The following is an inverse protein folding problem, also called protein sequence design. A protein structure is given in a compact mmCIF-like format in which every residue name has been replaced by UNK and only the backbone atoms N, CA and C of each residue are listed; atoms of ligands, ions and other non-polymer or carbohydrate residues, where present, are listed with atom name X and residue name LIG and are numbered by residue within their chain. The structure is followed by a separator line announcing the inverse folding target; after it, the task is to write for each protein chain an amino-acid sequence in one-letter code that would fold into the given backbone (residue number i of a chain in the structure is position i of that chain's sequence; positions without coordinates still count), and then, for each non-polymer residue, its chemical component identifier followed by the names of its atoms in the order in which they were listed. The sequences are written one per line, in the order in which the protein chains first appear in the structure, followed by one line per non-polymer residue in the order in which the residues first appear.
data_IF_352211269042
#
_entry.id   IF_352211269042
#
_cell.length_a   1.000
_cell.length_b   1.000
_cell.length_c   1.000
_cell.angle_alpha   90.00
_cell.angle_beta   90.00
_cell.angle_gamma   90.00
#
_symmetry.space_group_name_H-M   'P 1'
#
loop_
_entity.id
_entity.type
_entity.pdbx_description
1 polymer ?
#
# COMPACT_ATOMS: atom_id res chain seq x y z
N UNK A 1 -40.95 20.39 10.71
CA UNK A 1 -39.24 19.40 10.36
C UNK A 1 -38.25 19.90 9.09
N UNK A 2 -37.38 20.43 9.38
CA UNK A 2 -35.91 20.58 8.76
C UNK A 2 -35.27 19.46 8.38
N UNK A 3 -35.77 18.60 7.23
CA UNK A 3 -34.68 17.63 6.67
C UNK A 3 -33.40 18.14 6.63
N UNK A 4 -32.57 17.94 7.36
CA UNK A 4 -31.14 18.18 7.44
C UNK A 4 -30.34 17.04 6.18
N UNK A 5 -29.92 17.56 5.03
CA UNK A 5 -28.98 17.50 4.48
C UNK A 5 -27.94 16.44 4.16
N UNK A 6 -28.64 15.44 3.69
CA UNK A 6 -27.59 14.45 2.55
C UNK A 6 -26.33 15.72 2.39
N UNK A 7 -26.05 15.98 2.54
CA UNK A 7 -24.60 16.69 2.24
C UNK A 7 -23.46 15.29 1.30
N UNK A 8 -23.57 14.77 0.23
CA UNK A 8 -22.93 14.22 -0.23
C UNK A 8 -21.35 15.11 -0.46
N UNK A 9 -20.30 14.77 0.17
CA UNK A 9 -19.92 15.28 0.37
C UNK A 9 -18.79 15.06 -1.38
N UNK A 10 -18.86 16.48 -1.97
CA UNK A 10 -18.81 16.90 -3.43
C UNK A 10 -17.12 17.85 -3.25
N UNK A 11 -17.15 18.68 -2.06
CA UNK A 11 -15.99 19.28 -2.05
C UNK A 11 -14.35 18.72 -2.31
N UNK A 12 -14.14 18.76 -3.51
CA UNK A 12 -12.85 18.18 -4.29
C UNK A 12 -11.81 18.78 -2.97
N UNK A 13 -11.77 19.47 -2.24
CA UNK A 13 -10.85 19.93 -1.12
C UNK A 13 -11.15 18.98 -0.20
N UNK A 14 -11.79 18.57 0.61
CA UNK A 14 -12.37 18.08 1.82
C UNK A 14 -12.08 16.23 1.61
N UNK A 15 -12.44 15.66 -0.47
CA UNK A 15 -11.64 14.54 -0.41
C UNK A 15 -10.54 14.56 -0.69
N UNK A 16 -9.77 15.90 -1.33
CA UNK A 16 -8.33 15.65 -1.27
C UNK A 16 -7.52 15.38 0.21
N UNK A 17 -8.32 16.16 1.31
CA UNK A 17 -7.44 16.32 2.50
C UNK A 17 -8.21 14.85 3.51
N UNK A 18 -9.11 14.41 2.69
CA UNK A 18 -9.14 12.70 3.38
C UNK A 18 -8.62 12.24 3.24
N UNK A 19 -8.23 11.72 1.44
CA UNK A 19 -7.95 11.04 0.92
C UNK A 19 -5.72 11.13 1.63
N UNK A 20 -5.60 12.49 1.15
CA UNK A 20 -4.08 12.80 2.12
C UNK A 20 -3.69 12.28 3.82
N UNK A 21 -4.70 12.84 4.43
CA UNK A 21 -4.91 12.01 5.94
C UNK A 21 -4.61 10.42 6.00
N UNK A 22 -5.46 10.30 5.36
CA UNK A 22 -5.89 8.62 5.19
C UNK A 22 -4.00 7.99 4.46
N UNK A 23 -3.82 8.19 3.64
CA UNK A 23 -2.22 8.11 2.39
C UNK A 23 -1.00 8.05 4.02
N UNK A 24 -1.35 9.34 4.94
CA UNK A 24 -0.59 9.15 5.85
C UNK A 24 -0.28 8.72 7.05
N UNK A 25 -1.88 8.45 7.14
CA UNK A 25 -1.66 7.49 8.42
C UNK A 25 -1.52 5.70 8.21
N UNK A 26 -1.58 5.48 6.88
CA UNK A 26 -1.26 4.12 6.41
C UNK A 26 0.67 4.41 6.44
N UNK A 27 1.00 5.16 6.43
CA UNK A 27 2.95 5.60 6.63
C UNK A 27 3.70 4.60 8.16
N UNK A 28 3.94 3.75 8.26
CA UNK A 28 4.99 3.26 9.08
C UNK A 28 5.83 4.28 10.06
N UNK A 29 6.28 5.71 8.73
CA UNK A 29 7.68 6.46 9.39
C UNK A 29 7.67 7.45 10.57
N UNK A 30 7.88 7.32 11.56
CA UNK A 30 7.50 8.44 12.35
C UNK A 30 7.67 9.67 11.85
N UNK A 31 8.74 10.00 10.59
CA UNK A 31 8.76 11.13 10.33
C UNK A 31 8.39 11.76 9.10
N UNK A 32 7.21 10.87 7.98
CA UNK A 32 7.16 10.53 6.96
C UNK A 32 6.25 12.35 6.81
N UNK A 33 5.50 12.69 7.80
CA UNK A 33 5.04 14.09 7.02
C UNK A 33 6.26 14.96 7.11
N UNK A 34 7.49 15.12 7.98
CA UNK A 34 8.14 16.32 7.71
C UNK A 34 8.96 16.00 6.35
N UNK A 35 8.95 14.47 6.11
CA UNK A 35 9.96 14.15 5.04
C UNK A 35 9.10 14.78 3.79
N UNK A 36 7.69 14.21 3.96
CA UNK A 36 6.91 14.72 2.57
C UNK A 36 7.01 16.26 2.59
N UNK A 37 6.68 17.00 3.48
CA UNK A 37 7.14 18.43 3.39
C UNK A 37 8.54 18.58 2.78
N UNK A 38 9.60 18.35 3.14
CA UNK A 38 10.31 19.22 2.75
C UNK A 38 10.45 17.78 1.19
N UNK A 39 10.49 16.90 0.52
CA UNK A 39 10.19 16.61 -0.52
C UNK A 39 10.07 17.50 -1.76
N UNK A 40 8.77 17.86 -1.38
CA UNK A 40 7.43 18.58 -1.72
C UNK A 40 8.62 20.07 -2.34
N UNK A 41 8.93 20.02 -1.03
CA UNK A 41 9.53 21.65 -0.85
C UNK A 41 11.39 21.52 -2.48
N UNK A 42 11.98 20.44 -2.09
CA UNK A 42 12.64 19.85 -2.63
C UNK A 42 12.50 20.30 -4.52
N UNK A 43 11.18 19.44 -4.73
CA UNK A 43 10.60 20.18 -5.73
C UNK A 43 9.97 21.28 -6.34
N UNK A 44 10.22 22.49 -5.38
CA UNK A 44 9.52 24.16 -5.34
C UNK A 44 8.07 24.00 -5.45
N UNK A 45 7.17 23.27 -4.46
CA UNK A 45 6.08 23.33 -4.32
C UNK A 45 6.25 24.73 -3.45
N UNK A 46 6.74 24.90 -2.25
CA UNK A 46 6.93 25.83 -1.79
C UNK A 46 5.85 25.62 -0.42
N UNK A 47 5.32 25.09 0.07
CA UNK A 47 4.81 24.97 1.21
C UNK A 47 5.29 24.38 2.53
N UNK A 48 5.02 25.18 3.78
CA UNK A 48 5.72 24.95 4.99
C UNK A 48 4.44 23.77 6.28
N UNK A 49 5.70 23.48 6.50
CA UNK A 49 4.65 22.32 7.72
C UNK A 49 3.78 22.98 8.46
N UNK A 50 3.46 23.97 8.54
CA UNK A 50 2.87 24.11 9.33
C UNK A 50 1.03 24.66 8.62
N UNK A 51 1.65 25.28 7.55
CA UNK A 51 0.55 25.21 6.36
C UNK A 51 -0.14 24.25 5.65
N UNK A 52 0.87 23.03 5.58
CA UNK A 52 0.09 21.60 5.34
C UNK A 52 -0.41 20.97 6.50
N UNK A 53 0.01 21.15 7.72
CA UNK A 53 -0.76 20.53 8.87
C UNK A 53 -1.86 21.44 9.69
N UNK A 54 -2.11 22.60 8.93
CA UNK A 54 -3.41 23.32 9.35
C UNK A 54 -4.58 22.86 8.14
N UNK A 55 -4.02 22.47 7.10
CA UNK A 55 -4.73 21.94 5.33
C UNK A 55 -5.29 20.49 6.10
N UNK A 56 -4.79 19.75 6.91
CA UNK A 56 -5.03 18.49 7.37
C UNK A 56 -5.68 18.74 8.09
N UNK A 57 -5.84 19.47 9.26
CA UNK A 57 -6.98 19.72 10.42
C UNK A 57 -8.20 20.25 9.81
N UNK A 58 -8.46 20.70 8.73
CA UNK A 58 -9.43 21.63 8.50
C UNK A 58 -9.33 23.36 9.09
N UNK A 59 -8.33 23.81 9.23
CA UNK A 59 -8.30 25.08 9.51
C UNK A 59 -7.84 25.93 8.90
N UNK A 60 -7.16 25.79 7.38
CA UNK A 60 -6.44 26.10 5.97
C UNK A 60 -7.15 25.44 4.47
N UNK A 61 -7.36 26.24 3.82
CA UNK A 61 -7.35 25.86 2.34
C UNK A 61 -5.84 25.25 1.74
N UNK A 62 -5.80 24.68 0.60
CA UNK A 62 -4.74 24.57 -0.14
C UNK A 62 -4.94 25.29 -1.11
N UNK A 63 -4.54 26.01 -2.22
CA UNK A 63 -5.04 25.95 -3.47
C UNK A 63 -4.72 24.76 -4.14
N UNK A 64 -5.23 24.40 -5.45
CA UNK A 64 -6.00 23.42 -6.45
C UNK A 64 -4.41 22.87 -6.70
N UNK A 65 -3.38 23.94 -7.43
CA UNK A 65 -2.31 24.01 -7.74
C UNK A 65 -1.22 23.17 -6.85
N UNK A 66 -1.11 23.03 -5.22
CA UNK A 66 -0.54 23.18 -4.44
C UNK A 66 -1.07 21.21 -4.31
N UNK A 67 -2.40 21.10 -4.30
CA UNK A 67 -2.71 20.25 -4.45
C UNK A 67 -2.48 19.01 -4.79
N UNK A 68 -2.32 18.84 -6.68
CA UNK A 68 -1.87 18.73 -7.56
C UNK A 68 -0.73 18.38 -7.37
N UNK A 69 0.05 19.05 -7.35
CA UNK A 69 1.52 18.96 -6.79
C UNK A 69 1.90 17.82 -5.80
N UNK A 70 0.97 18.06 -4.86
CA UNK A 70 1.04 16.76 -3.80
C UNK A 70 0.93 15.73 -3.83
N UNK A 71 0.06 15.40 -4.66
CA UNK A 71 -1.04 14.34 -5.38
C UNK A 71 0.14 13.57 -6.67
N UNK A 72 1.04 14.01 -6.84
CA UNK A 72 2.19 14.04 -8.07
C UNK A 72 3.28 13.50 -7.01
N UNK A 73 3.55 14.32 -6.75
CA UNK A 73 4.62 13.57 -5.31
C UNK A 73 4.42 12.27 -4.68
N UNK A 74 3.06 11.88 -4.79
CA UNK A 74 2.61 10.77 -3.97
C UNK A 74 2.56 9.72 -5.00
N UNK A 75 2.84 10.32 -6.72
CA UNK A 75 3.01 9.06 -8.11
C UNK A 75 0.91 8.69 -8.00
N UNK A 76 0.57 9.40 -7.97
CA UNK A 76 -0.90 9.72 -8.40
C UNK A 76 -0.93 10.78 -8.77
N UNK A 77 -2.41 10.78 -10.04
CA UNK A 77 -2.84 11.80 -10.99
C UNK A 77 -3.62 12.67 -9.58
N UNK A 78 -4.21 13.71 -10.30
CA UNK A 78 -5.18 14.77 -8.79
C UNK A 78 -6.35 13.81 -8.75
N UNK A 79 -6.93 13.77 -10.15
CA UNK A 79 -8.48 12.52 -9.94
C UNK A 79 -8.08 11.69 -9.28
N UNK A 80 -7.53 10.92 -9.39
CA UNK A 80 -7.00 9.38 -8.39
C UNK A 80 -6.97 9.85 -7.49
N UNK A 81 -6.42 10.46 -7.31
CA UNK A 81 -6.26 11.02 -5.40
C UNK A 81 -7.77 11.48 -4.79
N UNK A 82 -8.25 12.30 -5.71
CA UNK A 82 -9.98 12.78 -5.50
C UNK A 82 -10.73 11.31 -5.27
N UNK A 83 -10.50 10.87 -5.90
CA UNK A 83 -11.52 9.53 -6.55
C UNK A 83 -11.17 8.40 -4.79
N UNK A 84 -9.74 8.73 -4.79
CA UNK A 84 -9.28 7.73 -3.39
C UNK A 84 -10.23 8.60 -1.88
N UNK A 85 -10.35 9.74 -2.18
CA UNK A 85 -11.22 10.08 -1.48
C UNK A 85 -12.47 10.12 -1.32
N UNK A 86 -13.68 9.56 -2.57
CA UNK A 86 -14.76 9.71 -2.39
C UNK A 86 -14.94 8.23 -1.90
N UNK A 87 -13.68 7.01 -2.50
CA UNK A 87 -13.94 5.47 -1.57
C UNK A 87 -13.59 5.70 -0.56
N UNK A 88 -12.67 6.49 0.52
CA UNK A 88 -12.86 6.33 1.74
C UNK A 88 -14.17 6.97 2.35
N UNK A 89 -15.40 8.19 1.73
CA UNK A 89 -16.32 8.22 2.03
C UNK A 89 -17.51 7.32 2.36
N UNK A 90 -17.29 6.53 0.90
CA UNK A 90 -18.10 5.50 0.67
C UNK A 90 -17.91 3.88 1.59
N UNK A 91 -16.63 3.04 2.17
CA UNK A 91 -16.49 2.90 3.05
C UNK A 91 -16.69 3.12 4.43
N UNK A 92 -15.99 4.44 4.92
CA UNK A 92 -16.49 4.94 5.84
C UNK A 92 -18.24 4.95 6.51
N UNK A 93 -19.17 4.66 5.56
CA UNK A 93 -20.31 4.16 5.93
C UNK A 93 -20.36 2.80 5.40
N UNK A 94 -19.91 1.92 5.00
CA UNK A 94 -19.63 0.36 5.15
C UNK A 94 -18.74 -0.44 6.21
N UNK A 95 -17.28 0.58 6.76
CA UNK A 95 -16.84 -0.32 7.57
C UNK A 95 -16.09 1.53 8.35
N UNK A 96 -16.33 1.68 9.79
CA UNK A 96 -15.65 2.25 10.47
C UNK A 96 -14.06 1.98 10.33
N UNK A 97 -13.61 2.76 9.57
CA UNK A 97 -11.88 2.83 9.55
C UNK A 97 -10.97 3.24 10.76
N UNK A 98 -11.63 3.93 11.78
CA UNK A 98 -11.04 3.87 13.28
C UNK A 98 -10.70 2.74 13.63
N UNK A 99 -11.01 1.24 13.28
CA UNK A 99 -11.11 -0.25 13.84
C UNK A 99 -10.14 -0.80 12.91
N UNK A 100 -9.85 -0.06 11.89
CA UNK A 100 -8.77 -1.16 11.20
C UNK A 100 -7.78 -1.74 11.86
N UNK A 101 -7.23 -2.61 13.30
CA UNK A 101 -6.54 -2.61 13.62
C UNK A 101 -5.12 -3.49 13.23
N UNK A 102 -4.03 -3.31 13.59
CA UNK A 102 -2.63 -3.36 12.60
C UNK A 102 -2.52 -5.18 12.25
N UNK A 103 -3.63 -6.15 12.53
CA UNK A 103 -3.94 -7.20 12.25
C UNK A 103 -5.07 -7.00 10.95
N UNK A 104 -5.74 -6.04 10.55
CA UNK A 104 -6.36 -5.81 9.51
C UNK A 104 -5.51 -5.33 7.91
N UNK A 105 -4.57 -4.44 8.86
CA UNK A 105 -3.57 -4.23 7.99
C UNK A 105 -2.35 -5.30 7.42
N UNK A 106 -1.94 -5.34 8.73
CA UNK A 106 -1.34 -6.89 8.09
C UNK A 106 -2.22 -8.29 6.99
N UNK A 107 -3.39 -8.40 6.77
CA UNK A 107 -3.89 -9.08 6.40
C UNK A 107 -3.80 -8.64 4.85
N UNK A 108 -4.33 -7.43 4.74
CA UNK A 108 -4.11 -6.61 3.60
C UNK A 108 -3.04 -6.78 2.84
N UNK A 109 -1.50 -6.45 3.72
CA UNK A 109 -0.57 -6.48 3.14
C UNK A 109 -0.23 -8.20 2.36
N UNK A 110 -0.35 -9.12 3.27
CA UNK A 110 -0.34 -10.51 2.89
C UNK A 110 -0.69 -10.73 1.77
N UNK A 111 -1.94 -10.25 1.41
CA UNK A 111 -2.94 -10.61 0.51
C UNK A 111 -2.21 -9.84 -0.81
N UNK A 112 -2.23 -8.78 -0.77
CA UNK A 112 -1.36 -8.17 -1.53
C UNK A 112 -0.08 -9.24 -2.28
N UNK A 113 0.58 -9.92 -1.42
CA UNK A 113 1.96 -10.23 -1.72
C UNK A 113 1.65 -11.63 -2.33
N UNK A 114 0.44 -11.99 -1.60
CA UNK A 114 -0.12 -13.58 -2.20
C UNK A 114 -0.53 -13.27 -3.76
N UNK A 115 -1.46 -11.88 -4.34
CA UNK A 115 -1.67 -11.93 -5.08
C UNK A 115 -0.10 -11.53 -6.09
N UNK A 116 0.55 -10.32 -6.01
CA UNK A 116 1.67 -10.47 -6.90
C UNK A 116 2.38 -12.25 -7.16
N UNK A 117 2.32 -13.05 -6.13
CA UNK A 117 2.93 -14.34 -6.12
C UNK A 117 2.11 -15.18 -7.52
N UNK A 118 0.60 -15.13 -7.44
CA UNK A 118 -0.43 -15.81 -7.93
C UNK A 118 -0.17 -15.27 -9.79
N UNK A 119 0.00 -13.62 -9.62
CA UNK A 119 0.40 -13.13 -10.96
C UNK A 119 1.48 -13.38 -11.52
N UNK A 120 3.00 -13.46 -10.69
CA UNK A 120 4.46 -13.71 -11.12
C UNK A 120 4.29 -15.31 -11.16
N UNK A 121 3.76 -16.40 -10.83
CA UNK A 121 3.64 -18.00 -11.09
C UNK A 121 2.55 -18.08 -12.61
N UNK A 122 1.67 -17.49 -12.45
CA UNK A 122 0.76 -17.35 -13.96
C UNK A 122 0.84 -16.56 -14.79
N UNK A 123 1.55 -15.54 -14.73
CA UNK A 123 2.02 -14.34 -15.71
C UNK A 123 0.60 -13.90 -15.76
N UNK A 124 0.05 -13.34 -14.81
CA UNK A 124 -1.14 -12.11 -15.22
C UNK A 124 -0.63 -11.08 -14.42
N UNK A 125 -1.44 -10.12 -15.50
CA UNK A 125 -1.03 -8.81 -15.19
C UNK A 125 -2.13 -8.46 -13.62
N UNK A 126 -1.89 -7.34 -13.55
CA UNK A 126 -2.84 -6.52 -12.62
C UNK A 126 -4.48 -6.25 -12.92
N UNK A 127 -4.43 -6.06 -14.38
CA UNK A 127 -5.56 -6.01 -15.57
C UNK A 127 -6.58 -7.42 -15.32
N UNK A 128 -5.69 -8.38 -14.78
CA UNK A 128 -6.23 -9.73 -15.17
C UNK A 128 -7.24 -9.95 -13.38
N UNK A 129 -6.33 -9.81 -12.48
CA UNK A 129 -6.93 -9.70 -11.37
C UNK A 129 -8.04 -8.74 -10.83
N UNK A 130 -7.99 -7.51 -11.34
CA UNK A 130 -9.08 -6.79 -11.09
C UNK A 130 -10.40 -7.20 -12.14
N UNK A 131 -9.85 -7.88 -13.11
CA UNK A 131 -11.15 -8.56 -13.79
C UNK A 131 -11.47 -9.40 -12.94
N UNK A 132 -10.78 -10.46 -12.47
CA UNK A 132 -11.57 -11.25 -11.89
C UNK A 132 -12.54 -11.00 -10.44
N UNK A 133 -11.83 -9.87 -10.04
CA UNK A 133 -12.97 -9.07 -8.97
C UNK A 133 -14.12 -8.53 -9.66
N UNK A 134 -14.05 -7.74 -10.88
CA UNK A 134 -15.23 -7.10 -11.32
C UNK A 134 -14.58 -6.02 -10.79
N UNK A 135 -13.64 -4.85 -11.21
CA UNK A 135 -13.12 -3.90 -10.42
C UNK A 135 -12.56 -3.25 -10.73
N UNK A 136 -12.93 -2.01 -10.93
CA UNK A 136 -12.13 -0.94 -11.45
C UNK A 136 -11.00 -1.39 -11.28
N UNK A 137 -9.91 -1.02 -12.14
CA UNK A 137 -8.51 -0.78 -12.21
C UNK A 137 -8.03 0.14 -10.84
N UNK A 138 -8.33 1.47 -10.88
CA UNK A 138 -7.92 2.24 -10.20
C UNK A 138 -8.33 1.26 -8.57
N UNK A 139 -9.24 1.37 -8.37
CA UNK A 139 -9.85 0.66 -6.68
C UNK A 139 -8.99 -0.28 -6.39
N UNK A 140 -8.30 -1.43 -7.88
CA UNK A 140 -7.72 -2.10 -7.78
C UNK A 140 -6.15 -1.80 -7.23
N UNK A 141 -5.61 -0.43 -7.96
CA UNK A 141 -4.58 -0.31 -7.27
C UNK A 141 -4.43 0.31 -5.92
N UNK A 142 -5.17 0.93 -5.80
CA UNK A 142 -5.25 1.58 -4.42
C UNK A 142 -5.38 0.14 -3.36
N UNK A 143 -5.69 -0.89 -3.39
CA UNK A 143 -5.80 -1.79 -2.63
C UNK A 143 -4.41 -2.45 -2.72
N UNK A 144 -3.56 -2.94 -4.05
CA UNK A 144 -2.00 -2.99 -4.14
C UNK A 144 -1.35 -1.95 -3.59
N UNK A 145 -1.74 -0.67 -3.67
CA UNK A 145 -0.60 0.07 -2.43
C UNK A 145 -1.43 0.22 -1.27
N UNK A 146 -1.82 -0.63 -0.21
CA UNK A 146 -2.90 -0.98 0.79
C UNK A 146 -3.12 0.36 1.23
N UNK A 147 -3.64 0.89 0.44
CA UNK A 147 -4.63 2.41 0.95
C UNK A 147 -6.35 2.09 1.01
N UNK A 148 -6.43 0.71 0.54
CA UNK A 148 -8.31 -0.02 0.89
C UNK A 148 -8.01 -1.37 0.89
N UNK A 149 -7.91 -2.04 1.95
CA UNK A 149 -8.19 -2.99 2.27
C UNK A 149 -9.03 -4.07 1.14
N UNK A 150 -8.39 -5.21 0.65
CA UNK A 150 -9.31 -6.36 0.16
C UNK A 150 -10.52 -6.66 1.16
N UNK A 151 -11.61 -7.45 1.00
CA UNK A 151 -12.55 -7.47 1.93
C UNK A 151 -12.05 -9.38 1.89
N UNK A 152 -12.64 -10.62 2.54
CA UNK A 152 -13.01 -11.58 2.44
C UNK A 152 -13.50 -12.22 1.21
N UNK A 153 -14.79 -11.40 0.72
CA UNK A 153 -15.32 -12.09 -0.76
C UNK A 153 -14.77 -11.56 -1.42
N UNK A 154 -13.30 -10.83 -1.84
CA UNK A 154 -13.15 -10.07 -2.77
C UNK A 154 -11.27 -11.29 -3.34
N UNK A 155 -10.90 -12.14 -1.76
CA UNK A 155 -10.17 -12.71 -1.87
C UNK A 155 -10.35 -14.01 -2.22
N UNK A 156 -11.48 -14.56 -1.26
CA UNK A 156 -12.12 -15.65 -1.84
C UNK A 156 -12.11 -15.80 -3.81
N UNK A 157 -12.74 -14.68 -3.81
CA UNK A 157 -13.07 -14.70 -5.65
C UNK A 157 -11.95 -14.84 -6.13
N UNK A 158 -10.42 -14.46 -5.38
CA UNK A 158 -9.17 -15.08 -6.55
C UNK A 158 -8.87 -16.04 -6.30
N UNK A 159 -9.14 -16.75 -5.18
CA UNK A 159 -8.68 -17.98 -4.89
C UNK A 159 -9.70 -18.93 -6.14
N UNK A 160 -10.65 -18.53 -6.19
CA UNK A 160 -11.05 -19.93 -6.81
C UNK A 160 -11.68 -19.27 -8.26
N UNK A 161 -11.22 -18.53 -8.84
CA UNK A 161 -11.01 -18.29 -10.34
C UNK A 161 -9.75 -18.44 -10.55
N UNK A 162 -8.70 -18.15 -9.77
CA UNK A 162 -7.34 -18.72 -10.32
C UNK A 162 -7.19 -20.47 -9.87
N UNK A 163 -7.88 -21.19 -9.21
CA UNK A 163 -7.95 -22.44 -8.86
C UNK A 163 -8.86 -23.12 -9.81
N UNK A 164 -9.63 -22.44 -10.23
CA UNK A 164 -10.66 -22.97 -11.60
C UNK A 164 -9.69 -23.18 -13.07
N UNK A 165 -9.10 -21.84 -12.95
CA UNK A 165 -8.49 -21.74 -14.39
C UNK A 165 -7.34 -22.36 -14.46
N UNK A 166 -6.53 -22.56 -13.00
CA UNK A 166 -5.10 -23.42 -12.90
C UNK A 166 -5.12 -24.41 -11.91
N UNK A 167 -5.28 -25.92 -12.51
CA UNK A 167 -5.48 -26.68 -11.61
C UNK A 167 -4.18 -27.01 -10.66
N UNK A 168 -3.24 -26.73 -11.31
CA UNK A 168 -1.73 -27.02 -10.91
C UNK A 168 -1.61 -26.00 -9.12
N UNK A 169 -3.05 -25.25 -9.03
CA UNK A 169 -2.84 -24.46 -8.24
C UNK A 169 -2.83 -24.59 -6.72
N UNK A 170 -2.92 -25.70 -6.00
CA UNK A 170 -2.49 -26.13 -4.83
C UNK A 170 -1.64 -27.01 -5.02
N UNK A 171 -0.72 -27.34 -5.90
CA UNK A 171 0.36 -27.17 -5.64
C UNK A 171 1.61 -26.77 -4.88
N UNK A 172 2.14 -27.44 -3.76
CA UNK A 172 3.44 -26.46 -3.45
C UNK A 172 4.11 -26.08 -4.73
N UNK A 173 4.95 -24.86 -4.91
CA UNK A 173 5.66 -24.16 -5.20
C UNK A 173 6.99 -25.18 -5.10
N UNK A 174 7.31 -26.30 -6.22
CA UNK A 174 8.87 -26.35 -5.72
C UNK A 174 9.48 -25.23 -5.97
N UNK A 175 10.31 -25.23 -4.30
CA UNK A 175 11.28 -24.07 -4.52
C UNK A 175 12.58 -24.60 -5.91
N UNK A 176 12.65 -23.70 -6.85
CA UNK A 176 13.54 -23.98 -7.08
C UNK A 176 15.18 -24.13 -6.88
N UNK A 177 15.52 -24.79 -6.59
CA UNK A 177 17.06 -25.22 -6.13
C UNK A 177 17.73 -23.89 -6.18
N UNK A 178 17.81 -23.57 -4.87
CA UNK A 178 18.91 -21.81 -5.02
C UNK A 178 19.85 -22.70 -5.53
N UNK A 179 21.03 -21.68 -6.29
CA UNK A 179 22.39 -21.99 -6.65
C UNK A 179 22.99 -22.53 -5.66
N UNK A 180 23.27 -24.06 -5.54
CA UNK A 180 24.00 -24.59 -4.56
C UNK A 180 25.58 -23.72 -4.61
N UNK A 181 25.39 -22.79 -3.96
CA UNK A 181 27.01 -22.34 -3.65
C UNK A 181 28.45 -22.57 -3.70
N UNK A 182 28.96 -23.09 -4.03
CA UNK A 182 30.08 -24.27 -3.81
C UNK A 182 30.53 -23.46 -2.21
N UNK A 183 31.64 -24.43 -1.38
CA UNK A 183 32.30 -24.31 -0.37
C UNK A 183 33.20 -22.85 -0.18
N UNK A 184 33.21 -22.83 -1.54
CA UNK A 184 34.58 -21.49 -2.22
C UNK A 184 33.86 -20.42 -1.87
N UNK A 185 32.52 -20.21 -2.38
CA UNK A 185 31.56 -19.07 -2.52
C UNK A 185 31.24 -18.37 -0.92
N UNK A 186 30.99 -19.27 -0.17
CA UNK A 186 30.62 -19.47 1.06
C UNK A 186 31.52 -18.83 1.85
N UNK A 187 32.53 -19.53 1.56
CA UNK A 187 34.67 -19.06 2.48
C UNK A 187 34.35 -17.66 2.00
N UNK A 188 34.61 -17.24 0.80
CA UNK A 188 35.06 -16.01 0.12
C UNK A 188 33.38 -15.09 1.05
N UNK A 189 32.53 -15.05 1.16
CA UNK A 189 31.56 -14.29 1.68
C UNK A 189 31.75 -14.09 3.42
N UNK A 190 32.17 -15.47 4.10
CA UNK A 190 32.14 -15.02 5.69
C UNK A 190 33.61 -14.61 5.82
N UNK A 191 34.84 -14.26 4.86
CA UNK A 191 35.66 -13.04 4.72
C UNK A 191 35.79 -12.31 5.09
N UNK A 192 34.83 -11.67 3.93
CA UNK A 192 33.99 -10.37 3.78
C UNK A 192 33.10 -9.88 5.39
N UNK A 193 32.30 -10.50 6.18
CA UNK A 193 31.44 -10.27 7.10
C UNK A 193 32.49 -9.32 8.52
N UNK A 194 31.58 -9.28 9.09
CA UNK A 194 32.00 -8.10 10.24
C UNK A 194 32.57 -9.03 11.86
N UNK A 195 33.24 -8.75 12.56
CA UNK A 195 33.53 -9.89 13.06
C UNK A 195 32.01 -10.56 14.28
N UNK A 196 31.36 -9.54 14.27
CA UNK A 196 29.91 -9.64 14.78
C UNK A 196 29.09 -11.14 14.51
N UNK A 197 28.89 -10.66 12.69
CA UNK A 197 28.40 -11.68 11.81
C UNK A 197 29.18 -12.83 11.93
N UNK A 198 30.53 -13.36 11.93
CA UNK A 198 31.27 -13.82 11.94
C UNK A 198 31.35 -15.32 13.61
N UNK A 199 31.14 -14.29 14.07
CA UNK A 199 30.59 -14.56 15.86
C UNK A 199 29.29 -15.50 15.97
N UNK A 200 28.33 -15.30 14.86
CA UNK A 200 26.66 -15.37 14.92
C UNK A 200 26.78 -16.96 14.39
N UNK A 201 27.63 -17.00 12.59
CA UNK A 201 27.25 -17.86 11.98
C UNK A 201 28.74 -19.03 13.18
N UNK A 202 29.52 -18.61 13.54
CA UNK A 202 30.58 -19.50 14.66
C UNK A 202 29.46 -20.09 15.72
N UNK A 203 28.09 -19.81 16.51
CA UNK A 203 27.35 -20.01 17.21
C UNK A 203 26.28 -20.79 16.73
N UNK A 204 25.72 -20.70 15.45
CA UNK A 204 25.22 -21.61 14.40
C UNK A 204 25.69 -22.88 13.83
N UNK A 205 27.04 -22.83 14.25
CA UNK A 205 27.50 -23.81 13.62
C UNK A 205 27.79 -24.91 15.02
N UNK A 206 28.06 -24.31 16.17
CA UNK A 206 28.87 -25.09 17.37
C UNK A 206 27.34 -25.84 18.27
N UNK A 207 26.08 -25.17 17.90
CA UNK A 207 24.63 -25.84 18.11
C UNK A 207 24.14 -26.98 17.63
N UNK A 208 24.66 -27.12 16.47
CA UNK A 208 24.47 -28.61 15.90
C UNK A 208 25.14 -29.68 16.36
#
# INVERSE_FOLDING_TARGET
MKTDNENHVEDISELFRLALRHYIHMQTEKKFKSNLVKGLNDEGVKISFSNFSNFLNKKTSLSEKKRARIAHHLGFKYEEFILLGRRLVELKDAMPMEKIGTEALYLNRSTVEIFKEIQKRYKLSGRDISNFLNMDFIDYQFRLRNLIPFNFDEIATVFEKVGKRYPDFNNPIKKSEAPQKSVSDVAEDIKKMSPLEKEVVKSLIENE
#
